data_IF_675685921181
#
_entry.id   IF_675685921181
#
_cell.length_a   1.000
_cell.length_b   1.000
_cell.length_c   1.000
_cell.angle_alpha   90.00
_cell.angle_beta   90.00
_cell.angle_gamma   90.00
#
_symmetry.space_group_name_H-M   'P 1'
#
loop_
_entity.id
_entity.type
_entity.pdbx_description
1 polymer ?
#
# COMPACT_ATOMS: atom_id res chain seq x y z
N UNK A 1 7.82 -2.97 -10.70
CA UNK A 1 7.13 -4.19 -9.88
C UNK A 1 7.73 -3.50 -8.13
N UNK A 2 6.38 -3.49 -7.55
CA UNK A 2 6.15 -2.94 -6.07
C UNK A 2 6.00 -4.19 -5.02
N UNK A 3 7.09 -4.53 -5.03
CA UNK A 3 7.34 -6.02 -3.90
C UNK A 3 5.99 -5.39 -2.56
N UNK A 4 5.40 -6.63 -1.92
CA UNK A 4 4.56 -6.75 -0.93
C UNK A 4 5.29 -6.42 0.31
N UNK A 5 6.78 -6.39 0.75
CA UNK A 5 7.90 -6.05 1.76
C UNK A 5 8.35 -4.83 1.55
N UNK A 6 8.30 -3.63 1.77
CA UNK A 6 9.22 -2.75 1.48
C UNK A 6 10.53 -2.39 2.22
N UNK A 7 10.52 -3.22 3.86
CA UNK A 7 11.31 -3.41 4.68
C UNK A 7 12.01 -4.04 3.86
N UNK A 8 12.30 -5.11 3.35
CA UNK A 8 12.84 -6.54 2.64
C UNK A 8 13.45 -5.64 1.05
N UNK A 9 12.86 -4.67 0.89
CA UNK A 9 13.58 -4.48 -0.51
C UNK A 9 14.33 -3.46 -1.01
N UNK A 10 14.51 -2.57 0.02
CA UNK A 10 15.92 -1.69 0.61
C UNK A 10 17.07 -2.23 1.09
N UNK A 11 17.93 -2.20 0.90
CA UNK A 11 19.38 -1.90 1.71
C UNK A 11 19.21 -0.51 2.35
N UNK A 12 19.54 -1.53 3.69
CA UNK A 12 19.74 -0.42 4.74
C UNK A 12 20.95 0.56 4.91
N UNK A 13 21.52 0.12 4.04
CA UNK A 13 23.20 1.21 4.27
C UNK A 13 22.90 2.26 2.84
N UNK A 14 21.95 2.21 1.97
CA UNK A 14 21.99 3.27 1.29
C UNK A 14 20.67 4.01 1.23
N UNK A 15 21.20 5.82 1.20
CA UNK A 15 20.00 6.35 1.25
C UNK A 15 18.54 6.23 0.03
N UNK A 16 17.57 6.43 0.57
CA UNK A 16 16.44 6.15 0.03
C UNK A 16 16.40 6.88 -1.82
N UNK A 17 17.31 8.40 -1.81
CA UNK A 17 17.48 9.16 -3.23
C UNK A 17 18.19 8.24 -4.48
N UNK A 18 19.01 7.12 -3.50
CA UNK A 18 20.71 6.90 -4.47
C UNK A 18 19.16 5.40 -5.15
N UNK A 19 18.78 4.63 -4.14
CA UNK A 19 18.11 3.50 -4.54
C UNK A 19 16.43 3.96 -5.59
N UNK A 20 15.63 5.08 -5.45
CA UNK A 20 15.02 5.26 -6.53
C UNK A 20 14.85 5.71 -7.26
N UNK A 21 16.27 6.51 -7.70
CA UNK A 21 17.48 6.26 -8.84
C UNK A 21 18.12 5.29 -9.72
N UNK A 22 18.25 4.53 -9.20
CA UNK A 22 19.43 3.89 -9.28
C UNK A 22 19.51 3.44 -10.38
N UNK A 23 17.88 2.17 -10.90
CA UNK A 23 17.53 1.65 -12.44
C UNK A 23 17.76 2.65 -13.45
N UNK A 24 16.99 3.82 -13.38
CA UNK A 24 16.48 5.46 -14.39
C UNK A 24 17.90 5.42 -14.20
N UNK A 25 19.28 6.05 -13.60
CA UNK A 25 20.41 6.00 -14.06
C UNK A 25 21.28 5.00 -14.49
N UNK A 26 21.00 3.91 -14.01
CA UNK A 26 21.86 2.53 -14.08
C UNK A 26 21.54 2.41 -15.81
N UNK A 27 20.60 2.78 -16.18
CA UNK A 27 19.80 2.31 -17.95
C UNK A 27 20.23 3.49 -18.62
N UNK A 28 20.82 4.29 -17.67
CA UNK A 28 21.04 5.98 -18.93
C UNK A 28 19.86 6.41 -19.24
N UNK A 29 18.17 5.79 -18.46
CA UNK A 29 17.53 6.89 -19.19
C UNK A 29 17.40 8.24 -18.48
N UNK A 30 18.37 8.85 -17.54
CA UNK A 30 18.39 10.33 -17.01
C UNK A 30 19.39 10.06 -16.34
N UNK A 31 19.99 11.09 -16.98
CA UNK A 31 21.73 11.70 -15.98
C UNK A 31 20.79 11.59 -14.60
N UNK A 32 22.15 11.73 -13.30
CA UNK A 32 21.80 11.61 -12.07
C UNK A 32 21.35 13.11 -11.16
N UNK A 33 21.49 14.60 -11.95
CA UNK A 33 20.82 15.24 -11.09
C UNK A 33 19.44 15.59 -11.49
N UNK A 34 19.01 14.90 -12.67
CA UNK A 34 17.91 14.69 -13.87
C UNK A 34 16.80 13.93 -12.85
N UNK A 35 17.93 12.70 -12.55
CA UNK A 35 16.81 11.34 -11.85
C UNK A 35 16.30 11.83 -10.24
N UNK A 36 17.69 12.61 -9.61
CA UNK A 36 17.01 13.33 -8.58
C UNK A 36 15.92 14.42 -8.43
N UNK A 37 16.15 15.30 -9.36
CA UNK A 37 15.31 15.98 -9.51
C UNK A 37 13.88 15.79 -9.21
N UNK A 38 13.73 14.40 -10.59
CA UNK A 38 12.29 14.00 -10.64
C UNK A 38 11.86 13.01 -10.01
N UNK A 39 12.68 12.30 -8.88
CA UNK A 39 12.48 11.93 -7.77
C UNK A 39 12.17 12.69 -6.64
N UNK A 40 12.36 13.93 -6.45
CA UNK A 40 11.29 15.02 -5.77
C UNK A 40 10.32 15.26 -6.45
N UNK A 41 9.71 15.07 -7.04
CA UNK A 41 8.62 15.28 -8.07
C UNK A 41 7.65 13.85 -7.61
N UNK A 42 8.27 12.87 -7.69
CA UNK A 42 7.70 11.90 -7.02
C UNK A 42 7.39 11.64 -6.06
N UNK A 43 8.24 11.86 -5.10
CA UNK A 43 8.23 11.74 -3.70
C UNK A 43 6.82 12.90 -3.35
N UNK A 44 6.56 14.13 -3.38
CA UNK A 44 5.70 15.26 -4.23
C UNK A 44 4.11 14.53 -4.57
N UNK A 45 4.62 13.38 -5.11
CA UNK A 45 2.94 13.51 -5.99
C UNK A 45 2.43 11.85 -4.92
N UNK A 46 4.03 11.65 -4.09
CA UNK A 46 3.18 10.57 -3.60
C UNK A 46 2.84 11.17 -2.22
N UNK A 47 2.85 12.07 -1.83
CA UNK A 47 2.31 12.77 -0.50
C UNK A 47 3.41 12.66 0.47
N UNK A 48 4.57 12.10 0.15
CA UNK A 48 5.49 12.41 1.62
C UNK A 48 5.97 13.58 1.89
N UNK A 49 6.04 13.31 3.14
CA UNK A 49 6.39 14.51 4.17
C UNK A 49 7.89 15.08 3.60
N UNK A 50 8.15 16.37 3.82
CA UNK A 50 9.41 16.41 3.12
C UNK A 50 9.74 16.21 1.80
N UNK A 51 9.17 16.53 0.75
CA UNK A 51 9.67 15.60 -0.74
C UNK A 51 11.19 15.78 -0.96
N UNK A 52 11.59 16.76 -0.35
CA UNK A 52 12.85 17.48 -1.04
C UNK A 52 13.98 16.85 -0.45
N UNK A 53 13.77 16.21 1.12
CA UNK A 53 14.59 15.94 2.01
C UNK A 53 14.81 14.35 2.37
N UNK A 54 13.37 13.83 2.10
CA UNK A 54 13.31 12.53 2.58
C UNK A 54 14.51 11.51 1.77
N UNK A 55 14.71 11.84 0.85
CA UNK A 55 15.55 10.88 -0.02
C UNK A 55 16.72 10.82 0.51
N UNK A 56 17.22 11.75 1.37
CA UNK A 56 18.31 11.95 2.15
C UNK A 56 18.53 10.64 3.11
N UNK A 57 17.28 10.28 4.12
CA UNK A 57 17.25 9.37 4.61
C UNK A 57 17.64 8.03 4.29
N UNK A 58 17.55 6.96 5.73
CA UNK A 58 18.10 5.67 5.20
C UNK A 58 16.42 4.91 5.72
N UNK A 59 16.25 3.67 5.39
CA UNK A 59 15.30 3.18 4.64
C UNK A 59 14.68 2.82 6.96
N UNK A 60 15.71 2.94 7.71
CA UNK A 60 14.80 2.55 8.78
C UNK A 60 14.68 4.32 9.63
N UNK A 61 14.55 5.11 9.00
CA UNK A 61 14.35 6.54 9.42
C UNK A 61 12.96 6.97 9.16
N UNK A 62 12.53 5.97 8.29
CA UNK A 62 11.06 6.42 7.76
C UNK A 62 10.03 5.51 8.59
N UNK A 63 8.73 5.74 8.65
CA UNK A 63 7.46 4.82 8.59
C UNK A 63 7.66 3.77 7.52
N UNK A 64 6.71 2.51 7.89
CA UNK A 64 6.31 2.02 6.67
C UNK A 64 5.55 2.26 5.93
N UNK A 65 4.66 3.03 6.14
CA UNK A 65 3.84 3.66 5.02
C UNK A 65 4.31 4.75 4.11
N UNK A 66 5.67 5.34 4.39
CA UNK A 66 7.10 6.37 4.05
C UNK A 66 7.36 5.37 2.74
N UNK A 67 7.88 4.62 3.77
CA UNK A 67 9.09 3.23 3.20
C UNK A 67 8.04 2.72 1.90
N UNK A 68 6.67 2.45 1.96
CA UNK A 68 6.36 2.19 0.97
C UNK A 68 5.98 2.57 -0.52
N UNK A 69 5.75 4.03 0.06
CA UNK A 69 5.51 5.41 -1.03
C UNK A 69 6.80 5.37 -1.80
N UNK A 70 8.02 5.18 -0.94
CA UNK A 70 9.30 5.15 -1.41
C UNK A 70 9.73 4.01 -2.74
N UNK A 71 8.81 2.96 -2.02
CA UNK A 71 8.91 2.06 -3.27
C UNK A 71 8.00 2.33 -4.52
N UNK A 72 7.31 3.26 -3.97
CA UNK A 72 5.87 3.30 -5.35
C UNK A 72 7.29 4.20 -6.22
N UNK A 73 7.59 5.40 -5.76
CA UNK A 73 8.76 5.91 -6.20
C UNK A 73 9.21 5.62 -7.41
N UNK A 74 10.10 4.87 -6.71
CA UNK A 74 11.06 3.58 -7.06
C UNK A 74 10.84 2.80 -8.27
N UNK A 75 10.09 2.11 -8.69
CA UNK A 75 9.38 1.41 -9.25
C UNK A 75 8.83 2.60 -10.61
N UNK A 76 8.36 3.73 -10.37
CA UNK A 76 7.59 5.29 -11.41
C UNK A 76 8.94 5.67 -11.98
N UNK A 77 9.96 5.63 -11.22
CA UNK A 77 11.34 6.25 -11.64
C UNK A 77 11.49 6.49 -13.27
N UNK A 78 11.71 4.66 -13.75
CA UNK A 78 11.65 4.60 -15.15
C UNK A 78 10.86 5.29 -15.86
N UNK A 79 9.64 6.06 -15.16
CA UNK A 79 8.55 6.08 -16.10
C UNK A 79 7.52 4.59 -16.56
N UNK A 80 7.21 3.67 -16.40
CA UNK A 80 6.87 2.31 -17.31
C UNK A 80 5.58 2.94 -17.46
N UNK A 81 5.16 2.11 -18.31
CA UNK A 81 3.58 1.72 -19.35
C UNK A 81 2.90 0.88 -18.27
N UNK A 82 3.49 0.03 -17.62
CA UNK A 82 2.79 -0.78 -16.68
C UNK A 82 3.40 -1.01 -15.18
N UNK A 83 3.02 -0.82 -13.83
CA UNK A 83 3.28 -1.13 -12.51
C UNK A 83 2.49 -2.17 -12.39
N UNK A 84 2.75 -2.63 -11.29
CA UNK A 84 2.43 -4.22 -11.05
C UNK A 84 2.47 -4.23 -9.62
N UNK A 85 1.79 -3.67 -8.60
CA UNK A 85 1.36 -3.43 -6.71
C UNK A 85 1.02 -4.95 -6.64
N UNK A 86 1.81 -5.91 -5.82
CA UNK A 86 1.92 -6.74 -5.00
C UNK A 86 1.35 -6.81 -3.47
N UNK A 87 0.34 -7.44 -3.32
CA UNK A 87 0.19 -6.65 -1.71
C UNK A 87 0.29 -5.49 -1.44
N UNK A 88 0.48 -4.17 -2.13
CA UNK A 88 1.17 -3.36 -1.09
C UNK A 88 1.21 -2.76 -0.08
N UNK A 89 0.18 -3.48 0.83
CA UNK A 89 -0.40 -2.27 2.18
C UNK A 89 -0.37 -3.83 3.04
N UNK A 90 -0.49 -4.79 2.81
CA UNK A 90 -0.76 -6.20 3.92
C UNK A 90 0.08 -5.79 5.07
N UNK A 91 1.45 -4.74 5.09
CA UNK A 91 1.93 -4.47 6.58
C UNK A 91 1.56 -3.17 7.13
N UNK A 92 0.48 -2.60 7.03
CA UNK A 92 0.29 -1.12 7.39
C UNK A 92 -0.85 -1.12 7.96
N UNK A 93 -1.51 -0.23 8.62
CA UNK A 93 -2.41 -0.28 9.50
C UNK A 93 -3.87 0.63 8.74
N UNK A 94 -4.82 0.21 9.27
CA UNK A 94 -5.87 0.46 8.20
C UNK A 94 -5.81 1.65 8.13
N UNK A 95 -5.34 3.44 8.50
CA UNK A 95 -5.12 4.30 8.24
C UNK A 95 -4.50 4.87 7.31
N UNK A 96 -3.10 4.19 7.57
CA UNK A 96 -1.57 4.44 6.57
C UNK A 96 -2.00 3.76 5.60
N UNK A 97 -2.94 2.22 5.09
CA UNK A 97 -3.44 1.92 4.24
C UNK A 97 -4.18 2.70 2.99
N UNK A 98 -5.30 3.23 3.80
CA UNK A 98 -6.04 4.33 2.64
C UNK A 98 -5.07 5.65 2.38
N UNK A 99 -4.56 5.89 2.86
CA UNK A 99 -3.68 6.88 2.91
C UNK A 99 -2.57 6.74 1.86
N UNK A 100 -2.23 5.53 1.78
CA UNK A 100 -0.93 5.02 0.67
C UNK A 100 -1.79 4.34 -0.34
N UNK A 101 -2.79 3.79 -0.58
CA UNK A 101 -3.59 3.38 -1.26
C UNK A 101 -4.22 4.80 -2.73
N UNK A 102 -4.39 5.69 -1.75
CA UNK A 102 -4.49 6.81 -2.56
C UNK A 102 -3.95 7.27 -2.89
N UNK A 103 -2.79 7.72 -2.88
CA UNK A 103 -1.04 8.44 -3.47
C UNK A 103 -0.88 7.60 -4.44
N UNK A 104 -1.17 5.63 -4.23
CA UNK A 104 -0.80 5.03 -5.45
C UNK A 104 -1.77 5.30 -6.49
N UNK A 105 -2.68 5.70 -6.53
CA UNK A 105 -3.65 5.83 -7.65
C UNK A 105 -3.48 7.27 -8.35
N UNK A 106 -3.32 8.13 -6.90
CA UNK A 106 -3.09 9.70 -8.14
C UNK A 106 -2.21 9.74 -8.77
N UNK A 107 -0.50 8.86 -8.27
CA UNK A 107 0.36 8.66 -9.28
C UNK A 107 0.36 7.90 -10.42
N UNK A 108 -0.51 7.05 -10.66
CA UNK A 108 -0.83 5.91 -11.72
C UNK A 108 -1.71 6.94 -12.90
N UNK A 109 -2.78 7.70 -12.53
CA UNK A 109 -3.49 8.68 -13.12
C UNK A 109 -2.42 9.68 -13.42
N UNK A 110 -1.86 10.38 -12.52
CA UNK A 110 -1.04 12.03 -12.63
C UNK A 110 -0.20 11.44 -14.18
N UNK A 111 0.76 10.39 -13.92
CA UNK A 111 1.43 9.16 -14.97
C UNK A 111 1.17 8.68 -16.29
N UNK A 112 -0.19 8.40 -16.36
CA UNK A 112 -1.22 7.71 -17.08
C UNK A 112 -0.50 6.33 -17.23
N UNK A 113 0.06 5.76 -16.36
CA UNK A 113 0.38 4.04 -16.12
C UNK A 113 -0.18 3.28 -15.89
N UNK A 114 -0.42 2.24 -16.87
CA UNK A 114 -1.58 1.29 -16.66
C UNK A 114 -0.95 0.50 -15.33
N UNK A 115 -1.70 -0.25 -14.67
CA UNK A 115 -1.85 -0.78 -12.89
C UNK A 115 -2.15 -1.87 -13.09
N UNK A 116 -1.68 -3.33 -12.41
CA UNK A 116 -2.63 -4.15 -11.67
C UNK A 116 -1.93 -4.50 -10.30
N UNK A 117 -2.96 -4.62 -9.41
CA UNK A 117 -3.21 -4.56 -8.10
C UNK A 117 -3.17 -6.25 -8.26
N UNK A 118 -2.45 -7.11 -7.55
CA UNK A 118 -2.80 -8.20 -6.24
C UNK A 118 -3.08 -7.98 -5.28
N UNK A 119 -4.37 -8.54 -4.89
CA UNK A 119 -4.57 -8.32 -3.86
C UNK A 119 -5.66 -9.33 -3.28
N UNK A 120 -5.78 -9.98 -1.77
CA UNK A 120 -6.76 -10.17 -1.10
C UNK A 120 -7.65 -9.64 -0.60
N UNK A 121 -7.44 -8.50 -0.60
CA UNK A 121 -8.21 -7.71 0.03
C UNK A 121 -9.47 -6.85 -0.90
N UNK A 122 -10.53 -7.24 -0.19
CA UNK A 122 -11.77 -7.03 -1.56
C UNK A 122 -11.95 -5.45 -1.32
N UNK A 123 -11.76 -4.61 -0.09
CA UNK A 123 -11.98 -3.10 0.00
C UNK A 123 -11.06 -2.24 -0.66
N UNK A 124 -9.68 -2.95 -1.28
CA UNK A 124 -8.73 -2.25 -1.89
C UNK A 124 -9.20 -2.55 -3.43
N UNK A 125 -9.32 -3.50 -3.73
CA UNK A 125 -9.67 -3.72 -5.30
C UNK A 125 -11.24 -3.08 -5.85
N UNK A 126 -12.11 -2.92 -4.90
CA UNK A 126 -13.28 -1.86 -4.90
C UNK A 126 -13.32 -0.49 -5.07
N UNK A 127 -11.75 -0.08 -4.48
CA UNK A 127 -11.47 1.51 -4.30
C UNK A 127 -10.58 1.45 -5.65
N UNK A 128 -9.42 0.31 -6.42
CA UNK A 128 -8.41 1.05 -7.23
C UNK A 128 -8.78 0.06 -8.43
N UNK A 129 -9.57 -0.92 -8.80
CA UNK A 129 -9.65 -1.65 -9.98
C UNK A 129 -10.79 -1.21 -10.57
N UNK A 130 -10.36 -0.96 -12.18
CA UNK A 130 -11.97 -0.85 -12.84
C UNK A 130 -12.31 -2.10 -13.26
N UNK A 131 -11.72 -3.14 -13.41
CA UNK A 131 -11.78 -4.37 -13.77
C UNK A 131 -11.17 -5.63 -12.97
N UNK A 132 -11.93 -6.39 -12.37
CA UNK A 132 -11.49 -7.45 -11.31
C UNK A 132 -11.35 -9.01 -12.33
N UNK A 133 -10.34 -9.58 -11.73
CA UNK A 133 -9.90 -10.91 -12.24
C UNK A 133 -9.94 -11.67 -11.10
N UNK A 134 -10.84 -12.68 -11.10
CA UNK A 134 -11.14 -13.39 -9.62
C UNK A 134 -10.09 -14.75 -10.20
N UNK A 135 -8.82 -15.02 -9.13
CA UNK A 135 -8.42 -16.53 -9.77
C UNK A 135 -8.24 -17.57 -8.36
N UNK A 136 -8.50 -19.06 -8.85
CA UNK A 136 -8.24 -19.63 -8.12
C UNK A 136 -7.11 -21.01 -8.41
N UNK A 137 -6.54 -21.33 -7.41
CA UNK A 137 -5.19 -22.50 -7.87
C UNK A 137 -4.74 -22.02 -9.47
N UNK A 138 -4.51 -20.93 -9.52
CA UNK A 138 -3.61 -20.69 -10.96
C UNK A 138 -4.82 -20.55 -12.26
N UNK A 139 -6.12 -20.84 -11.90
CA UNK A 139 -6.96 -20.40 -13.06
C UNK A 139 -7.68 -19.44 -12.77
N UNK A 140 -8.36 -18.58 -14.14
CA UNK A 140 -9.49 -17.66 -13.98
C UNK A 140 -10.34 -18.00 -13.65
N UNK A 141 -11.30 -17.78 -12.83
CA UNK A 141 -12.45 -17.69 -12.19
C UNK A 141 -13.43 -17.12 -12.75
N UNK A 142 -13.12 -15.58 -12.81
CA UNK A 142 -14.33 -14.64 -12.93
C UNK A 142 -13.64 -13.26 -13.38
N UNK A 143 -14.23 -12.89 -14.72
CA UNK A 143 -14.09 -11.13 -14.93
C UNK A 143 -14.80 -10.68 -15.08
N UNK A 144 -14.75 -9.35 -14.75
CA UNK A 144 -15.79 -8.43 -14.45
C UNK A 144 -15.29 -6.81 -14.60
N UNK A 145 -16.09 -5.73 -15.29
CA UNK A 145 -15.89 -4.47 -14.51
C UNK A 145 -16.50 -4.52 -12.93
N UNK A 146 -15.72 -3.73 -11.70
CA UNK A 146 -15.43 -3.60 -10.95
C UNK A 146 -17.04 -3.27 -10.36
N UNK A 147 -18.05 -2.98 -11.06
CA UNK A 147 -19.14 -2.29 -10.61
C UNK A 147 -20.30 -3.93 -10.32
N UNK A 148 -20.20 -4.18 -11.68
CA UNK A 148 -21.09 -5.87 -12.02
C UNK A 148 -20.70 -6.69 -10.85
N UNK A 149 -18.78 -7.04 -11.20
CA UNK A 149 -18.26 -7.70 -9.45
C UNK A 149 -19.03 -7.31 -8.37
N UNK A 150 -19.13 -6.60 -7.80
CA UNK A 150 -19.39 -5.95 -6.77
C UNK A 150 -21.27 -6.44 -6.42
N UNK A 151 -21.64 -5.98 -7.43
CA UNK A 151 -23.31 -5.88 -7.33
C UNK A 151 -23.72 -7.54 -7.59
N UNK A 152 -23.12 -8.21 -8.47
CA UNK A 152 -24.14 -9.45 -9.16
C UNK A 152 -22.30 -10.53 -9.49
N UNK A 153 -21.60 -10.92 -8.53
CA UNK A 153 -20.74 -12.17 -9.19
C UNK A 153 -21.70 -13.00 -9.38
N UNK A 154 -21.21 -13.84 -10.59
CA UNK A 154 -21.54 -15.09 -11.30
C UNK A 154 -21.30 -16.33 -10.73
N UNK A 155 -20.05 -16.47 -10.14
CA UNK A 155 -19.31 -17.59 -9.76
C UNK A 155 -19.40 -17.75 -8.51
N UNK A 156 -20.06 -18.74 -8.05
CA UNK A 156 -20.35 -19.48 -6.51
C UNK A 156 -18.94 -19.26 -5.71
N UNK A 157 -17.61 -19.13 -6.26
CA UNK A 157 -16.16 -18.92 -5.50
C UNK A 157 -16.26 -17.53 -5.44
N UNK A 158 -16.45 -16.24 -6.11
CA UNK A 158 -16.40 -15.26 -6.38
C UNK A 158 -17.48 -15.12 -5.22
N UNK A 159 -19.12 -15.38 -4.90
CA UNK A 159 -20.10 -14.92 -4.36
C UNK A 159 -19.58 -15.47 -3.00
N UNK A 160 -18.62 -16.63 -2.62
CA UNK A 160 -17.92 -17.10 -1.39
C UNK A 160 -17.01 -15.98 -0.95
N UNK A 161 -16.41 -15.29 -1.09
CA UNK A 161 -15.18 -14.60 -0.78
C UNK A 161 -16.05 -13.09 -0.47
N UNK A 162 -16.92 -12.63 -1.47
CA UNK A 162 -18.31 -11.47 -1.09
C UNK A 162 -18.66 -11.68 0.18
N UNK A 163 -19.56 -12.57 0.50
CA UNK A 163 -20.00 -13.39 1.87
C UNK A 163 -19.19 -13.31 3.07
N UNK A 164 -18.22 -13.48 3.05
CA UNK A 164 -17.19 -13.34 4.43
C UNK A 164 -17.52 -11.76 4.85
N UNK A 165 -17.48 -10.76 3.91
CA UNK A 165 -17.81 -9.06 4.76
C UNK A 165 -19.25 -9.31 4.93
N UNK A 166 -20.00 -10.07 4.32
CA UNK A 166 -21.31 -9.41 5.41
C UNK A 166 -21.97 -10.43 6.57
N UNK A 167 -20.76 -11.26 6.90
CA UNK A 167 -20.82 -11.63 8.40
C UNK A 167 -20.99 -10.05 9.61
N UNK A 168 -22.29 -10.01 9.84
CA UNK A 168 -22.39 -9.02 10.59
C UNK A 168 -22.36 -10.00 11.81
N UNK A 169 -21.75 -10.10 12.62
CA UNK A 169 -21.97 -10.40 14.12
C UNK A 169 -23.27 -9.87 14.54
N UNK A 170 -24.35 -10.99 15.27
CA UNK A 170 -25.40 -10.58 16.08
C UNK A 170 -24.82 -9.16 17.22
N UNK A 171 -25.38 -8.56 17.15
CA UNK A 171 -24.69 -7.79 18.58
C UNK A 171 -25.73 -8.28 19.67
N UNK A 172 -24.88 -9.79 20.28
CA UNK A 172 -25.28 -9.71 21.43
C UNK A 172 -25.13 -8.31 22.63
N UNK A 173 -26.35 -8.12 23.33
CA UNK A 173 -26.11 -7.15 24.30
C UNK A 173 -26.24 -8.08 25.31
N UNK A 174 -24.63 -8.30 25.89
CA UNK A 174 -23.99 -8.64 26.92
C UNK A 174 -24.39 -8.03 27.94
N UNK A 175 -25.35 -8.00 28.59
CA UNK A 175 -25.81 -7.34 30.09
C UNK A 175 -24.81 -8.04 31.06
N UNK A 176 -23.82 -8.39 31.11
CA UNK A 176 -22.57 -8.76 31.84
C UNK A 176 -21.24 -8.51 31.55
N UNK A 177 -20.41 -8.17 32.28
CA UNK A 177 -18.94 -7.37 31.54
C UNK A 177 -18.52 -9.14 31.70
N UNK A 178 -17.51 -9.10 31.13
CA UNK A 178 -17.00 -10.85 30.97
C UNK A 178 -15.60 -10.24 32.03
N UNK A 179 -14.98 -9.07 30.94
CA UNK A 179 -14.14 -8.69 31.76
C UNK A 179 -14.06 -7.05 31.92
N UNK A 180 -13.45 -6.49 32.69
CA UNK A 180 -13.59 -5.25 33.32
C UNK A 180 -11.73 -4.84 33.66
N UNK A 181 -11.08 -3.91 32.60
CA UNK A 181 -10.41 -3.46 32.97
C UNK A 181 -10.05 -1.51 33.38
N UNK A 182 -9.45 -1.06 34.93
CA UNK A 182 -9.54 0.05 35.04
C UNK A 182 -8.42 0.78 35.36
N UNK A 183 -7.57 1.90 35.34
CA UNK A 183 -6.45 2.46 36.15
C UNK A 183 -5.56 1.62 35.28
N UNK A 184 -5.54 1.20 34.07
CA UNK A 184 -4.16 0.80 33.14
C UNK A 184 -3.77 1.53 32.92
N UNK A 185 -1.93 1.45 33.32
CA UNK A 185 -1.07 2.69 33.00
C UNK A 185 0.23 1.40 31.47
N UNK A 186 0.42 1.59 30.96
CA UNK A 186 1.40 1.04 29.77
C UNK A 186 2.74 1.81 29.54
N UNK A 187 3.66 1.12 29.58
CA UNK A 187 5.07 2.18 29.35
C UNK A 187 5.73 0.94 28.60
N UNK A 188 6.58 1.47 27.43
CA UNK A 188 7.82 0.99 26.97
C UNK A 188 9.10 1.62 27.42
N UNK A 189 9.81 0.83 28.45
CA UNK A 189 10.89 1.62 29.11
C UNK A 189 10.28 2.39 29.76
N UNK A 190 10.87 3.84 29.78
CA UNK A 190 10.64 4.97 30.71
C UNK A 190 9.51 5.59 29.76
N UNK A 191 8.86 5.60 28.66
CA UNK A 191 8.43 6.00 27.23
C UNK A 191 6.40 5.41 28.11
N UNK A 192 5.92 6.38 28.96
CA UNK A 192 4.76 5.75 29.30
C UNK A 192 3.74 6.23 27.52
N UNK A 193 3.19 5.11 27.48
CA UNK A 193 1.84 5.36 26.41
C UNK A 193 0.75 5.16 26.37
N UNK A 194 0.02 4.30 27.53
CA UNK A 194 -1.48 4.49 28.13
C UNK A 194 -1.63 5.01 29.68
N UNK A 195 -2.42 5.65 29.47
CA UNK A 195 -2.33 6.82 31.07
C UNK A 195 -3.91 6.23 31.55
N UNK A 196 -4.22 5.27 32.63
CA UNK A 196 -5.18 5.65 33.27
C UNK A 196 -6.82 5.05 32.49
N UNK A 197 -6.13 4.28 31.65
CA UNK A 197 -7.03 3.41 30.67
C UNK A 197 -8.41 2.34 31.54
#
# INVERSE_FOLDING_TARGET
YVAQSAAASFNPAHRLIEQTTSSTIRFGIKEKAEAHKDAHVLYAALNLPDPTNIGDRYPHQVSGGQLQRVMTAMAMSPRPDLIIFDEPTTALDVTTQVEVLSSMRAIVEEFNTAAIYITHDLAVVAQMADVIKVLRYGEEVEEAATRQMLKSPKQDYTKSLWSVRALQKEEHTATDSIMSLRGIDAAYGTAKVLFDV
#
